data_IF_206242731461
#
_entry.id   IF_206242731461
#
_cell.length_a   1.000
_cell.length_b   1.000
_cell.length_c   1.000
_cell.angle_alpha   90.00
_cell.angle_beta   90.00
_cell.angle_gamma   90.00
#
_symmetry.space_group_name_H-M   'P 1'
#
loop_
_entity.id
_entity.type
_entity.pdbx_description
1 polymer ?
#
# COMPACT_ATOMS: atom_id res chain seq x y z
N UNK A 1 -0.61 3.93 5.38
CA UNK A 1 -2.20 3.60 4.70
C UNK A 1 -3.10 5.22 4.89
N UNK A 2 -2.48 6.62 3.97
CA UNK A 2 -3.60 7.29 4.48
C UNK A 2 -5.05 7.13 4.21
N UNK A 3 -5.70 7.74 4.18
CA UNK A 3 -7.31 8.40 4.40
C UNK A 3 -7.25 9.43 3.09
N UNK A 4 -8.41 8.63 1.96
CA UNK A 4 -9.15 10.02 1.29
C UNK A 4 -10.00 10.47 1.39
N UNK A 5 -9.40 12.42 0.86
CA UNK A 5 -10.28 13.35 1.44
C UNK A 5 -11.12 13.90 0.37
N UNK A 6 -12.12 14.51 0.62
CA UNK A 6 -13.07 15.16 -0.37
C UNK A 6 -12.84 16.73 -0.73
N UNK A 7 -11.75 16.89 0.17
CA UNK A 7 -11.14 18.22 -0.01
C UNK A 7 -9.83 18.39 -1.17
N UNK A 8 -9.64 19.76 -2.32
CA UNK A 8 -9.06 19.83 -3.05
C UNK A 8 -7.62 20.34 -2.53
N UNK A 9 -6.46 20.15 -3.28
CA UNK A 9 -5.31 20.68 -2.91
C UNK A 9 -5.40 21.73 -3.66
N UNK A 10 -4.70 22.68 -3.84
CA UNK A 10 -4.44 23.52 -4.63
C UNK A 10 -2.96 23.34 -5.12
N UNK A 11 -2.58 23.86 -6.15
CA UNK A 11 -1.54 23.72 -6.59
C UNK A 11 -0.62 24.28 -5.61
N UNK A 12 0.49 24.36 -5.46
CA UNK A 12 1.94 24.83 -4.47
C UNK A 12 2.67 26.12 -5.40
N UNK A 13 2.77 25.59 -7.20
CA UNK A 13 3.45 26.60 -7.91
C UNK A 13 5.44 26.07 -8.24
N UNK A 14 6.06 26.59 -8.43
CA UNK A 14 7.31 26.56 -8.76
C UNK A 14 8.16 26.74 -7.87
N UNK A 15 7.77 27.78 -7.08
CA UNK A 15 8.79 28.86 -6.07
C UNK A 15 9.44 27.31 -4.89
N UNK A 16 10.97 27.30 -5.11
CA UNK A 16 12.08 26.59 -3.89
C UNK A 16 11.67 25.28 -4.74
N UNK A 17 11.39 24.65 -6.19
CA UNK A 17 11.50 23.53 -6.91
C UNK A 17 12.84 23.61 -7.46
N UNK A 18 13.53 22.49 -8.08
CA UNK A 18 14.61 22.65 -8.98
C UNK A 18 13.93 22.40 -10.45
N UNK A 19 14.81 22.99 -11.18
CA UNK A 19 14.16 22.54 -12.86
C UNK A 19 15.17 22.00 -12.58
N UNK A 20 14.23 20.40 -13.61
CA UNK A 20 14.86 19.31 -14.24
C UNK A 20 14.93 19.24 -15.63
N UNK A 21 14.03 19.94 -16.80
CA UNK A 21 14.37 20.04 -17.65
C UNK A 21 13.45 21.47 -18.58
N UNK A 22 13.64 22.13 -19.22
CA UNK A 22 13.40 23.49 -19.92
C UNK A 22 12.89 23.28 -21.57
N UNK A 23 12.00 23.97 -22.08
CA UNK A 23 11.67 24.33 -23.67
C UNK A 23 11.59 22.32 -24.19
N UNK A 24 10.99 21.41 -23.60
CA UNK A 24 11.22 20.24 -23.77
C UNK A 24 10.08 20.01 -24.69
N UNK A 25 10.18 19.41 -25.88
CA UNK A 25 8.95 19.04 -26.93
C UNK A 25 8.31 17.56 -26.36
N UNK A 26 9.39 16.62 -26.52
CA UNK A 26 8.72 15.18 -26.41
C UNK A 26 10.01 14.20 -26.25
N UNK A 27 10.80 14.70 -25.13
CA UNK A 27 12.05 14.45 -24.55
C UNK A 27 11.69 13.91 -23.35
N UNK A 28 12.40 12.64 -22.84
CA UNK A 28 11.86 12.37 -21.50
C UNK A 28 13.28 13.29 -20.25
N UNK A 29 12.71 13.32 -19.96
CA UNK A 29 13.30 14.01 -18.27
C UNK A 29 13.11 13.42 -17.21
N UNK A 30 14.43 12.58 -16.49
CA UNK A 30 14.44 11.43 -15.53
C UNK A 30 14.45 12.40 -13.86
N UNK A 31 14.02 11.89 -13.11
CA UNK A 31 14.16 12.42 -11.66
C UNK A 31 15.55 12.25 -10.88
N UNK A 32 16.27 12.67 -10.51
CA UNK A 32 17.04 11.94 -9.71
C UNK A 32 16.10 11.05 -8.37
N UNK A 33 17.01 10.16 -7.65
CA UNK A 33 16.72 9.44 -6.81
C UNK A 33 15.62 10.11 -5.78
N UNK A 34 14.37 10.08 -5.39
CA UNK A 34 13.66 10.53 -5.12
C UNK A 34 13.52 10.59 -2.94
N UNK A 35 13.84 9.93 -2.86
CA UNK A 35 14.46 9.92 -1.37
C UNK A 35 13.52 8.44 -0.44
N UNK A 36 12.70 7.80 -0.98
CA UNK A 36 12.03 7.11 -0.30
C UNK A 36 11.21 5.76 -1.72
N UNK A 37 10.99 4.63 -0.96
CA UNK A 37 10.61 3.45 -1.39
C UNK A 37 8.65 4.03 -2.20
N UNK A 38 9.05 4.23 -3.45
CA UNK A 38 7.71 4.52 -4.05
C UNK A 38 7.44 3.45 -4.37
N UNK A 39 6.45 2.22 -4.82
CA UNK A 39 6.36 1.21 -5.38
C UNK A 39 4.75 1.32 -6.56
N UNK A 40 5.14 1.09 -7.88
CA UNK A 40 4.37 0.87 -9.23
C UNK A 40 4.26 -0.85 -9.58
N UNK A 41 3.09 -1.31 -9.41
CA UNK A 41 2.75 -2.55 -9.73
C UNK A 41 3.80 -3.32 -9.31
N UNK A 42 4.34 -3.65 -7.78
CA UNK A 42 5.40 -4.61 -7.52
C UNK A 42 6.53 -3.99 -7.04
N UNK A 43 7.23 -3.31 -8.47
CA UNK A 43 8.30 -2.35 -8.66
C UNK A 43 8.68 -1.05 -7.99
N UNK A 44 10.16 -1.21 -7.21
CA UNK A 44 10.26 0.00 -6.74
C UNK A 44 10.96 0.54 -7.84
N UNK A 45 10.31 2.30 -8.10
CA UNK A 45 10.07 3.27 -8.46
C UNK A 45 10.79 4.56 -8.39
N UNK A 46 11.40 4.38 -7.34
CA UNK A 46 12.80 5.17 -6.32
C UNK A 46 13.46 6.23 -7.31
N UNK A 47 14.08 5.37 -8.44
CA UNK A 47 15.14 6.19 -9.35
C UNK A 47 14.78 6.08 -10.75
N UNK A 48 13.29 5.35 -10.80
CA UNK A 48 13.38 5.16 -12.08
C UNK A 48 11.60 6.24 -12.89
N UNK A 49 11.36 6.81 -12.06
CA UNK A 49 10.31 8.04 -12.22
C UNK A 49 11.17 9.17 -13.06
N UNK A 50 9.96 9.55 -14.38
CA UNK A 50 10.80 10.21 -15.42
C UNK A 50 9.24 11.26 -15.50
N UNK A 51 9.54 12.01 -16.55
CA UNK A 51 8.29 13.28 -16.88
C UNK A 51 8.69 13.39 -18.28
N UNK A 52 7.83 13.37 -19.19
CA UNK A 52 8.03 13.71 -20.72
C UNK A 52 7.60 15.19 -21.10
N UNK A 53 8.14 15.82 -21.99
CA UNK A 53 8.00 17.12 -22.71
C UNK A 53 5.98 17.07 -23.57
N UNK A 54 5.64 15.73 -23.44
CA UNK A 54 4.83 15.77 -23.93
C UNK A 54 3.41 14.77 -23.10
N UNK A 55 3.77 15.46 -22.02
CA UNK A 55 2.63 16.15 -20.55
C UNK A 55 2.35 14.67 -20.18
N UNK A 56 3.35 13.47 -20.10
CA UNK A 56 3.31 12.52 -19.17
C UNK A 56 3.82 12.09 -18.73
N UNK A 57 4.17 10.85 -17.44
CA UNK A 57 4.78 10.62 -16.41
C UNK A 57 5.34 9.49 -16.29
N UNK A 58 5.85 8.59 -16.52
CA UNK A 58 6.84 7.08 -16.34
C UNK A 58 7.15 6.69 -15.03
N UNK A 59 6.65 5.70 -14.29
CA UNK A 59 7.08 5.42 -13.16
C UNK A 59 8.06 4.45 -13.60
N UNK A 60 8.32 3.56 -14.19
CA UNK A 60 8.79 2.25 -14.37
C UNK A 60 9.83 2.87 -15.73
N UNK A 61 10.40 3.73 -16.20
CA UNK A 61 11.18 4.19 -16.77
C UNK A 61 11.41 3.67 -18.32
N UNK A 62 9.92 3.16 -18.93
CA UNK A 62 9.93 2.68 -20.28
C UNK A 62 8.38 3.01 -20.84
N UNK A 63 7.18 3.44 -20.02
CA UNK A 63 5.97 3.78 -20.46
C UNK A 63 5.36 4.77 -19.88
N UNK A 64 4.39 5.48 -20.27
CA UNK A 64 3.76 6.52 -20.29
C UNK A 64 2.58 6.36 -19.75
N UNK A 65 2.62 5.70 -18.37
CA UNK A 65 1.92 5.55 -16.99
C UNK A 65 0.53 6.11 -17.01
N UNK A 66 1.56 7.55 -16.61
CA UNK A 66 0.04 8.86 -16.18
C UNK A 66 0.34 9.43 -17.14
N UNK A 67 -1.03 9.99 -17.93
CA UNK A 67 -1.15 10.85 -19.58
C UNK A 67 -2.17 12.12 -19.13
N UNK A 68 -1.57 13.54 -19.17
CA UNK A 68 -2.45 14.34 -19.02
C UNK A 68 -2.03 15.45 -19.71
N UNK A 69 -3.64 15.51 -20.72
CA UNK A 69 -4.22 16.08 -21.96
C UNK A 69 -2.37 16.16 -22.84
N UNK A 70 -2.38 14.48 -23.25
CA UNK A 70 -1.51 13.70 -24.37
C UNK A 70 -2.12 14.08 -25.30
N UNK A 71 -1.60 15.17 -26.07
CA UNK A 71 -1.42 15.52 -27.59
C UNK A 71 -0.41 16.54 -27.77
N UNK A 72 0.76 15.96 -28.36
CA UNK A 72 1.97 16.91 -28.38
C UNK A 72 1.64 18.18 -27.92
N UNK A 73 1.46 17.96 -26.70
CA UNK A 73 1.70 19.34 -25.93
C UNK A 73 4.23 19.15 -25.50
N UNK A 74 3.67 20.69 -25.38
CA UNK A 74 5.85 20.93 -25.06
C UNK A 74 5.66 21.34 -23.71
N UNK A 75 6.54 20.82 -23.14
CA UNK A 75 6.58 21.36 -21.65
C UNK A 75 7.77 22.63 -21.98
N UNK A 76 7.72 23.74 -21.28
CA UNK A 76 8.23 24.90 -21.06
C UNK A 76 9.10 25.16 -19.90
N UNK A 77 8.64 24.02 -18.71
CA UNK A 77 9.54 24.19 -17.56
C UNK A 77 9.01 22.72 -16.83
N UNK A 78 9.59 21.86 -16.47
CA UNK A 78 9.50 20.85 -15.52
C UNK A 78 10.31 20.62 -14.30
N UNK A 79 9.76 20.38 -13.11
CA UNK A 79 10.20 20.65 -11.88
C UNK A 79 10.38 19.56 -10.92
N UNK A 80 11.04 19.26 -9.68
CA UNK A 80 10.58 18.55 -8.64
C UNK A 80 10.97 19.53 -7.63
N UNK A 81 10.50 18.54 -6.17
CA UNK A 81 10.59 19.28 -5.67
C UNK A 81 10.52 17.85 -3.78
N UNK A 82 11.88 17.76 -3.00
CA UNK A 82 11.78 16.97 -1.92
C UNK A 82 11.26 17.37 -0.97
N UNK A 83 9.92 17.38 -0.24
CA UNK A 83 9.22 18.25 0.77
C UNK A 83 8.87 16.50 1.67
N UNK A 84 8.35 17.37 2.80
CA UNK A 84 7.60 16.22 3.52
C UNK A 84 6.46 17.01 4.34
N UNK A 85 5.12 16.02 4.30
CA UNK A 85 3.84 16.06 4.76
C UNK A 85 3.88 15.48 6.63
N UNK A 86 3.46 16.47 7.51
CA UNK A 86 3.35 15.33 8.64
C UNK A 86 4.53 14.33 8.93
N UNK A 87 5.61 15.03 8.43
CA UNK A 87 7.25 14.05 8.85
C UNK A 87 7.52 12.92 7.86
N UNK A 88 6.38 13.11 7.01
CA UNK A 88 6.81 11.70 6.07
C UNK A 88 6.84 12.88 4.80
N UNK A 89 8.05 11.44 4.09
CA UNK A 89 8.55 12.57 2.84
C UNK A 89 7.69 12.12 1.72
N UNK A 90 7.80 13.10 0.69
CA UNK A 90 6.65 13.33 -0.54
C UNK A 90 7.79 13.92 -1.62
N UNK A 91 7.69 13.47 -3.02
CA UNK A 91 8.15 13.58 -3.90
C UNK A 91 6.99 14.95 -4.65
N UNK A 92 7.19 15.59 -5.16
CA UNK A 92 6.86 16.88 -6.18
C UNK A 92 6.96 17.06 -7.34
N UNK A 93 6.16 16.52 -8.48
CA UNK A 93 7.15 17.52 -9.83
C UNK A 93 5.58 18.12 -10.13
N UNK A 94 6.07 18.73 -10.78
CA UNK A 94 5.00 19.85 -11.36
C UNK A 94 5.76 20.19 -12.94
N UNK A 95 4.87 20.31 -14.14
CA UNK A 95 5.13 20.38 -15.43
C UNK A 95 4.19 21.76 -15.84
N UNK A 96 4.85 22.13 -16.20
CA UNK A 96 3.89 23.84 -16.95
C UNK A 96 4.52 24.11 -18.45
N UNK A 97 3.92 23.85 -19.08
CA UNK A 97 3.86 24.44 -20.28
C UNK A 97 2.36 24.65 -21.32
N UNK A 98 2.31 24.03 -22.49
CA UNK A 98 1.29 24.18 -23.54
C UNK A 98 0.67 23.24 -23.78
N UNK A 99 -0.34 23.45 -24.17
CA UNK A 99 -1.64 22.06 -24.79
C UNK A 99 -1.05 21.75 -26.34
N UNK A 100 -0.09 21.84 -27.17
CA UNK A 100 0.62 21.96 -28.59
C UNK A 100 1.97 22.51 -28.92
N UNK A 101 2.33 21.81 -29.64
CA UNK A 101 3.91 22.25 -29.59
C UNK A 101 3.76 23.47 -30.52
N UNK A 102 2.79 23.62 -31.17
CA UNK A 102 2.63 25.28 -32.06
C UNK A 102 1.97 26.28 -31.42
N UNK A 103 2.41 26.28 -29.54
CA UNK A 103 1.58 27.42 -28.79
C UNK A 103 2.46 27.65 -27.68
N UNK A 104 3.93 27.81 -28.04
CA UNK A 104 5.20 27.86 -27.10
C UNK A 104 4.78 29.53 -26.36
N UNK A 105 5.08 29.02 -24.66
CA UNK A 105 5.47 30.27 -24.25
C UNK A 105 3.59 30.48 -23.60
N UNK A 106 2.29 30.10 -24.52
CA UNK A 106 1.79 29.88 -23.40
C UNK A 106 1.06 29.08 -22.06
N UNK A 107 1.16 29.07 -21.39
CA UNK A 107 0.82 28.72 -20.23
C UNK A 107 -0.46 28.15 -19.82
N UNK A 108 -0.97 26.99 -20.54
CA UNK A 108 -2.14 26.55 -20.78
C UNK A 108 -2.36 24.80 -20.10
N UNK A 109 -1.29 24.53 -19.93
CA UNK A 109 -1.22 23.39 -19.02
C UNK A 109 -0.57 23.15 -18.33
N UNK A 110 -1.12 22.90 -16.74
CA UNK A 110 -0.10 23.15 -15.40
C UNK A 110 -0.95 21.77 -14.60
N UNK A 111 0.12 21.22 -14.29
CA UNK A 111 0.15 20.38 -13.32
C UNK A 111 1.37 20.17 -12.29
N UNK A 112 0.69 19.70 -11.34
CA UNK A 112 1.54 18.88 -10.15
C UNK A 112 1.48 17.36 -9.51
N UNK A 113 2.44 16.59 -9.58
CA UNK A 113 2.18 15.39 -9.03
C UNK A 113 2.73 14.78 -7.77
N UNK A 114 2.00 14.81 -7.12
CA UNK A 114 2.59 14.53 -5.48
C UNK A 114 2.79 12.81 -5.33
N UNK A 115 3.97 12.45 -5.03
CA UNK A 115 4.19 10.83 -4.36
C UNK A 115 4.64 10.71 -3.15
N UNK A 116 3.34 9.27 -2.14
CA UNK A 116 3.76 9.40 -1.21
C UNK A 116 4.27 7.96 -1.17
N UNK A 117 5.12 8.23 0.25
CA UNK A 117 5.69 6.66 0.45
C UNK A 117 5.22 5.61 1.15
N UNK A 118 3.82 5.93 1.19
CA UNK A 118 3.01 4.46 0.77
C UNK A 118 2.71 4.34 0.14
N UNK A 119 2.86 4.75 -2.03
CA UNK A 119 2.43 4.26 -3.35
C UNK A 119 1.12 5.19 -3.66
N UNK A 120 0.53 6.08 -2.47
CA UNK A 120 -0.76 6.74 -3.00
C UNK A 120 -0.07 7.84 -3.59
N UNK A 121 -0.62 8.94 -5.04
CA UNK A 121 -0.49 9.62 -5.72
C UNK A 121 -1.34 10.75 -5.00
N UNK A 122 -1.28 12.19 -5.44
CA UNK A 122 -2.58 13.46 -5.66
C UNK A 122 -1.74 13.80 -7.08
N UNK A 123 -2.57 14.36 -8.25
CA UNK A 123 -2.30 14.89 -9.25
C UNK A 123 -3.32 16.54 -8.79
N UNK A 124 -2.82 17.42 -8.93
CA UNK A 124 -3.18 18.62 -8.95
C UNK A 124 -3.08 19.16 -10.41
N UNK A 125 -4.57 19.77 -11.08
CA UNK A 125 -4.57 20.39 -12.11
C UNK A 125 -4.90 21.80 -12.16
N UNK A 126 -3.81 22.69 -12.49
CA UNK A 126 -3.97 24.10 -12.12
C UNK A 126 -4.63 24.91 -13.43
N UNK A 127 -4.26 24.19 -14.22
CA UNK A 127 -4.36 24.11 -15.63
C UNK A 127 -4.84 22.82 -16.41
N UNK A 128 -5.80 22.65 -17.52
CA UNK A 128 -5.85 22.08 -18.37
C UNK A 128 -6.74 22.14 -19.70
N UNK A 129 -6.73 22.28 -20.71
CA UNK A 129 -7.40 22.37 -21.69
C UNK A 129 -8.11 21.53 -22.23
N UNK A 130 -8.06 20.36 -21.98
CA UNK A 130 -8.17 18.62 -21.86
C UNK A 130 -8.88 18.85 -23.58
N UNK A 131 -7.95 18.91 -24.60
CA UNK A 131 -7.61 18.57 -25.97
C UNK A 131 -7.22 17.42 -26.38
N UNK A 132 -6.72 16.31 -25.51
CA UNK A 132 -5.53 15.64 -25.60
C UNK A 132 -5.78 14.45 -24.74
N UNK A 133 -5.20 13.51 -24.49
CA UNK A 133 -5.59 11.95 -23.75
C UNK A 133 -5.45 12.33 -22.25
N UNK A 134 -6.03 12.03 -21.57
CA UNK A 134 -6.06 12.13 -20.24
C UNK A 134 -6.41 10.64 -19.33
N UNK A 135 -5.48 9.64 -18.78
CA UNK A 135 -5.73 8.41 -18.51
C UNK A 135 -4.30 8.14 -17.91
N UNK A 136 -5.12 6.82 -17.16
CA UNK A 136 -3.81 5.99 -16.15
C UNK A 136 -3.53 4.93 -15.93
N UNK A 137 -2.52 4.20 -16.59
CA UNK A 137 -2.57 2.75 -16.74
C UNK A 137 -2.41 2.03 -15.50
N UNK A 138 -3.47 1.68 -14.85
CA UNK A 138 -3.54 0.86 -14.01
C UNK A 138 -3.13 -0.74 -13.92
N UNK A 139 -2.32 -1.09 -12.79
CA UNK A 139 -1.83 -2.05 -12.89
C UNK A 139 -2.89 -3.66 -13.07
N UNK A 140 -3.94 -3.36 -12.48
CA UNK A 140 -4.83 -4.42 -12.27
C UNK A 140 -6.19 -4.34 -13.20
N UNK A 141 -6.52 -2.84 -13.88
CA UNK A 141 -8.23 -2.83 -14.39
C UNK A 141 -7.16 -2.55 -15.69
N UNK A 142 -5.53 -2.29 -15.93
CA UNK A 142 -5.37 -1.60 -17.35
C UNK A 142 -5.44 0.14 -17.49
N UNK A 143 -5.37 0.18 -19.13
CA UNK A 143 -5.63 1.73 -19.19
C UNK A 143 -7.07 2.40 -18.55
N UNK A 144 -7.14 3.54 -17.55
CA UNK A 144 -8.07 4.00 -17.13
C UNK A 144 -8.44 5.40 -17.66
N UNK A 145 -9.18 5.77 -18.16
CA UNK A 145 -10.04 7.37 -18.69
C UNK A 145 -9.80 7.94 -17.08
N UNK A 146 -9.37 9.32 -17.72
CA UNK A 146 -9.42 10.72 -16.34
C UNK A 146 -10.25 11.68 -16.87
N UNK A 147 -11.09 11.93 -16.42
CA UNK A 147 -12.02 13.16 -16.48
C UNK A 147 -11.34 14.31 -15.60
N UNK A 148 -10.80 15.01 -15.97
CA UNK A 148 -9.64 16.06 -15.53
C UNK A 148 -10.06 17.38 -15.20
N UNK A 149 -10.08 18.19 -15.00
CA UNK A 149 -11.04 19.66 -14.99
C UNK A 149 -9.87 21.06 -13.89
N UNK A 150 -10.14 21.97 -14.37
CA UNK A 150 -9.10 23.22 -14.02
C UNK A 150 -9.40 23.20 -12.38
N UNK A 151 -8.56 23.36 -11.55
CA UNK A 151 -8.40 23.91 -10.69
C UNK A 151 -8.84 21.96 -9.32
N UNK A 152 -8.74 21.17 -10.14
CA UNK A 152 -8.78 20.53 -9.11
C UNK A 152 -8.36 19.71 -8.64
N UNK A 153 -7.92 18.66 -7.98
CA UNK A 153 -6.75 17.14 -7.61
C UNK A 153 -7.53 16.06 -7.59
N UNK A 154 -6.68 14.86 -8.05
CA UNK A 154 -7.35 13.65 -7.82
C UNK A 154 -6.40 12.77 -7.45
N UNK A 155 -6.83 11.80 -6.39
CA UNK A 155 -6.37 10.84 -5.57
C UNK A 155 -6.21 9.74 -6.03
N UNK A 156 -5.12 9.26 -6.14
CA UNK A 156 -4.51 8.00 -6.62
C UNK A 156 -4.38 7.29 -5.51
N UNK A 157 -5.79 6.24 -4.77
CA UNK A 157 -5.29 5.47 -4.12
C UNK A 157 -5.06 3.92 -4.10
N UNK A 158 -3.71 3.09 -3.62
CA UNK A 158 -3.63 2.43 -3.53
C UNK A 158 -4.71 1.04 -2.73
N UNK A 159 -4.83 0.06 -3.65
CA UNK A 159 -6.14 -0.72 -3.12
C UNK A 159 -5.38 -2.44 -2.83
N UNK A 160 -4.08 -2.19 -2.85
CA UNK A 160 -3.36 -3.62 -2.53
C UNK A 160 -1.63 -3.08 -2.59
N UNK A 161 -1.24 -3.72 -1.55
CA UNK A 161 0.20 -3.30 -1.22
C UNK A 161 1.22 -3.28 -2.75
N UNK A 162 2.47 -2.62 -2.37
CA UNK A 162 3.17 -2.17 -3.43
C UNK A 162 2.73 -1.45 -4.90
N UNK A 163 1.29 -1.21 -4.83
CA UNK A 163 0.60 -0.21 -5.75
C UNK A 163 0.17 -1.02 -6.83
N UNK A 164 -0.18 -2.05 -6.55
CA UNK A 164 -0.75 -2.91 -7.30
C UNK A 164 -2.23 -3.28 -8.04
N UNK A 165 -2.65 -1.88 -7.18
CA UNK A 165 -4.11 -1.74 -8.16
C UNK A 165 -4.23 -0.53 -7.36
N UNK A 166 -5.36 0.34 -7.99
CA UNK A 166 -5.63 1.73 -7.45
C UNK A 166 -7.08 2.42 -7.55
N UNK A 167 -7.60 2.62 -7.00
CA UNK A 167 -8.78 3.91 -7.12
C UNK A 167 -8.61 5.30 -7.39
N UNK A 168 -8.99 5.95 -8.29
CA UNK A 168 -8.83 6.54 -8.48
C UNK A 168 -9.89 7.81 -8.90
N UNK A 169 -10.17 9.42 -7.33
CA UNK A 169 -11.21 10.17 -7.17
C UNK A 169 -10.95 11.30 -7.22
N UNK A 170 -11.65 12.07 -7.59
CA UNK A 170 -11.32 13.33 -7.00
C UNK A 170 -11.49 13.80 -5.98
N UNK A 171 -10.66 14.49 -5.53
CA UNK A 171 -10.29 14.76 -3.72
C UNK A 171 -8.37 14.92 -3.68
N UNK A 172 -8.12 15.01 -2.43
CA UNK A 172 -6.99 14.54 -1.72
C UNK A 172 -6.74 13.19 -1.34
N UNK A 173 -5.53 12.95 -0.95
CA UNK A 173 -5.01 11.73 -0.23
C UNK A 173 -4.36 12.55 1.25
N UNK A 174 -4.93 12.08 2.12
CA UNK A 174 -3.92 12.56 3.60
C UNK A 174 -3.55 11.43 4.19
N UNK A 175 -2.13 11.40 3.94
CA UNK A 175 -1.32 10.67 4.88
C UNK A 175 -1.28 10.75 6.09
N UNK A 176 -2.16 9.74 6.74
CA UNK A 176 -2.38 9.72 8.17
C UNK A 176 -1.23 9.34 9.20
N UNK A 177 -0.83 10.56 9.73
CA UNK A 177 0.31 9.97 10.85
C UNK A 177 -0.88 8.93 12.01
N UNK A 178 -0.34 8.08 11.54
CA UNK A 178 -1.01 6.88 12.20
C UNK A 178 0.30 6.60 13.33
N UNK A 179 -0.63 6.19 14.43
CA UNK A 179 0.81 5.56 15.86
C UNK A 179 0.52 4.46 16.36
N UNK A 180 1.18 3.45 16.26
CA UNK A 180 0.65 2.01 17.27
C UNK A 180 1.38 2.02 18.46
N UNK A 181 0.54 1.74 19.49
CA UNK A 181 1.18 0.83 20.71
C UNK A 181 0.49 -0.15 21.80
N UNK A 182 1.48 -1.24 22.13
CA UNK A 182 0.45 -2.54 22.76
C UNK A 182 0.22 -1.58 24.07
N UNK A 183 -1.01 -1.93 24.43
CA UNK A 183 -1.15 -2.17 25.76
C UNK A 183 -1.06 -3.43 26.30
N UNK A 184 -0.74 -4.05 27.41
CA UNK A 184 -0.17 -5.15 27.99
C UNK A 184 -0.45 -5.23 29.78
N UNK A 185 -1.40 -5.88 29.74
CA UNK A 185 -2.10 -5.87 31.30
C UNK A 185 -2.22 -4.10 31.19
N UNK A 186 -1.36 -3.28 32.59
CA UNK A 186 -1.58 -1.58 32.62
C UNK A 186 -0.44 -1.09 31.81
N UNK A 187 0.61 -1.77 31.41
CA UNK A 187 1.35 -1.17 30.99
C UNK A 187 1.38 -0.93 29.55
N UNK A 188 2.05 -0.18 28.49
CA UNK A 188 2.13 0.76 27.55
C UNK A 188 3.59 0.72 27.22
N UNK A 189 3.31 -0.52 26.18
CA UNK A 189 4.52 -0.95 25.52
C UNK A 189 4.73 -0.76 23.77
N UNK A 190 6.08 -0.29 23.42
CA UNK A 190 6.00 0.50 21.64
C UNK A 190 6.98 -0.95 21.49
N UNK A 191 7.42 -1.27 20.37
CA UNK A 191 8.62 -2.05 19.45
C UNK A 191 9.98 -1.51 19.44
N UNK A 192 10.50 -1.53 20.44
CA UNK A 192 12.34 -1.67 20.38
C UNK A 192 12.76 -2.38 19.50
N UNK A 193 13.54 -1.53 18.29
CA UNK A 193 14.53 -2.14 17.10
C UNK A 193 15.64 -3.04 18.08
N UNK A 194 16.43 -2.26 18.58
CA UNK A 194 17.60 -2.54 19.11
C UNK A 194 17.80 -4.00 19.97
N UNK A 195 16.36 -4.01 21.24
CA UNK A 195 16.22 -4.97 21.92
C UNK A 195 15.22 -6.36 20.99
N UNK A 196 14.51 -6.11 19.80
CA UNK A 196 13.72 -7.01 19.36
C UNK A 196 12.86 -7.26 20.30
N UNK A 197 12.40 -6.23 20.79
CA UNK A 197 11.34 -6.36 21.61
C UNK A 197 9.95 -5.33 22.30
N UNK A 198 9.20 -5.51 22.61
CA UNK A 198 8.16 -5.17 23.01
C UNK A 198 9.11 -4.30 24.59
N UNK A 199 8.67 -3.29 24.60
CA UNK A 199 9.29 -2.58 25.98
C UNK A 199 7.95 -1.43 26.32
N UNK A 200 8.11 -1.44 27.88
CA UNK A 200 7.68 -0.23 28.53
C UNK A 200 8.24 1.03 28.19
N UNK A 201 7.26 2.25 28.04
CA UNK A 201 7.63 3.16 27.85
C UNK A 201 6.42 3.88 28.67
N UNK A 202 5.10 3.23 29.52
CA UNK A 202 4.52 4.31 30.40
C UNK A 202 3.07 2.74 30.52
N UNK A 203 2.32 3.60 31.15
CA UNK A 203 1.24 2.99 31.97
C UNK A 203 -0.55 3.36 31.24
N UNK A 204 -1.30 2.81 31.54
CA UNK A 204 -2.60 3.67 31.19
C UNK A 204 -2.96 4.55 32.62
N UNK A 205 -4.06 5.76 31.95
CA UNK A 205 -4.11 5.65 30.87
C UNK A 205 -4.10 6.19 29.77
N UNK A 206 -3.98 5.87 27.98
CA UNK A 206 -3.76 6.15 26.94
C UNK A 206 -3.76 7.45 26.74
N UNK A 207 -3.09 8.19 26.45
CA UNK A 207 -3.65 9.94 25.68
C UNK A 207 -2.67 10.18 24.72
N UNK A 208 -3.04 11.12 24.04
CA UNK A 208 -3.10 11.71 22.57
C UNK A 208 -1.02 11.61 22.61
N UNK A 209 -0.59 12.29 23.36
CA UNK A 209 1.04 12.58 23.73
C UNK A 209 1.41 11.35 23.34
N UNK A 210 0.87 10.51 24.58
CA UNK A 210 1.83 9.15 24.48
C UNK A 210 1.84 8.29 23.43
N UNK A 211 1.09 8.39 22.19
CA UNK A 211 1.39 8.25 20.92
C UNK A 211 2.09 8.60 19.83
N UNK A 212 2.04 10.01 20.43
CA UNK A 212 2.99 10.69 19.88
C UNK A 212 4.86 11.26 20.15
N UNK A 213 4.56 10.50 21.41
CA UNK A 213 5.97 10.63 21.89
C UNK A 213 6.76 9.11 21.64
N UNK A 214 5.54 7.99 22.01
CA UNK A 214 6.29 6.76 22.07
C UNK A 214 5.94 5.83 20.34
N UNK A 215 4.42 6.16 19.94
CA UNK A 215 3.91 5.15 19.03
C UNK A 215 4.65 5.15 17.93
N UNK A 216 4.79 3.15 17.26
CA UNK A 216 5.24 3.26 16.20
C UNK A 216 4.63 3.84 14.88
N UNK A 217 5.44 3.64 13.74
CA UNK A 217 4.76 4.35 13.06
C UNK A 217 4.47 3.19 11.98
N UNK A 218 4.70 1.74 12.48
CA UNK A 218 4.43 0.68 11.63
C UNK A 218 3.83 -0.25 12.99
N UNK A 219 3.28 -1.24 12.75
CA UNK A 219 2.61 -2.64 13.73
C UNK A 219 3.74 -3.44 13.82
N UNK A 220 3.88 -4.59 14.16
CA UNK A 220 4.73 -5.68 14.53
C UNK A 220 3.96 -6.71 14.69
N UNK A 221 4.44 -7.76 14.16
CA UNK A 221 3.40 -9.21 14.32
C UNK A 221 4.60 -9.82 15.32
N UNK A 222 5.37 -9.49 16.42
CA UNK A 222 6.05 -10.15 17.18
C UNK A 222 5.26 -9.94 18.58
N UNK A 223 5.97 -11.05 19.48
CA UNK A 223 5.54 -10.83 20.47
C UNK A 223 6.29 -11.03 22.10
N UNK A 224 7.52 -10.86 21.67
CA UNK A 224 8.56 -10.60 22.66
C UNK A 224 7.91 -9.79 23.37
N UNK A 225 8.45 -9.76 24.56
CA UNK A 225 8.38 -8.85 25.80
C UNK A 225 6.85 -8.40 25.99
N UNK A 226 5.60 -8.98 25.49
CA UNK A 226 4.42 -9.24 25.52
C UNK A 226 4.39 -10.21 27.11
N UNK A 227 3.28 -9.81 27.32
CA UNK A 227 3.86 -10.83 28.96
C UNK A 227 2.13 -10.88 29.73
N UNK A 228 0.81 -9.74 29.35
CA UNK A 228 -0.29 -10.68 29.48
C UNK A 228 -0.65 -11.33 28.25
N UNK A 229 -1.75 -12.36 28.75
CA UNK A 229 -2.55 -13.11 28.27
C UNK A 229 -3.59 -12.51 27.53
N UNK A 230 -3.64 -11.14 27.46
CA UNK A 230 -4.74 -10.42 26.95
C UNK A 230 -4.20 -9.08 25.94
N UNK A 231 -2.96 -9.14 25.43
CA UNK A 231 -2.72 -7.87 25.12
C UNK A 231 -3.55 -6.94 23.73
N UNK A 232 -3.00 -5.75 23.93
CA UNK A 232 -4.11 -4.81 22.80
C UNK A 232 -3.62 -4.14 22.00
N UNK A 233 -3.26 -4.35 21.12
CA UNK A 233 -3.23 -3.04 19.92
C UNK A 233 -4.00 -1.77 19.70
N UNK A 234 -3.38 -1.06 20.36
CA UNK A 234 -4.21 0.40 20.00
C UNK A 234 -3.63 1.59 18.94
N UNK A 235 -4.55 1.95 17.96
CA UNK A 235 -4.31 2.80 17.45
C UNK A 235 -4.84 3.86 17.46
N UNK A 236 -3.85 5.12 16.92
CA UNK A 236 -4.01 6.71 16.95
C UNK A 236 -3.87 7.29 15.45
N UNK A 237 -4.76 8.47 15.09
CA UNK A 237 -4.44 9.39 14.11
C UNK A 237 -4.95 10.73 14.97
N UNK A 238 -3.98 11.53 14.43
CA UNK A 238 -5.29 13.28 14.04
C UNK A 238 -6.36 13.48 13.20
N UNK A 239 -6.82 12.32 12.81
CA UNK A 239 -8.18 12.32 11.84
C UNK A 239 -8.78 11.91 12.90
N UNK A 240 -9.97 12.86 12.22
CA UNK A 240 -11.38 12.79 13.15
C UNK A 240 -11.89 11.25 12.92
N UNK A 241 -11.91 10.29 11.84
CA UNK A 241 -12.49 9.55 11.62
C UNK A 241 -11.18 8.78 10.96
N UNK A 242 -11.14 7.19 11.20
CA UNK A 242 -10.01 6.13 11.16
C UNK A 242 -10.87 4.85 10.52
N UNK A 243 -10.89 4.62 9.51
CA UNK A 243 -11.28 3.26 8.99
C UNK A 243 -10.78 2.45 9.57
N UNK A 244 -11.58 1.10 10.10
CA UNK A 244 -11.23 0.27 10.86
C UNK A 244 -10.19 -0.82 10.38
N UNK A 245 -9.44 -1.06 11.48
CA UNK A 245 -7.68 -2.18 10.74
C UNK A 245 -8.58 -3.52 10.36
N UNK A 246 -8.37 -3.74 9.13
CA UNK A 246 -8.52 -5.36 9.10
C UNK A 246 -7.46 -6.21 9.37
N UNK A 247 -7.87 -7.04 10.70
CA UNK A 247 -6.37 -7.95 10.80
C UNK A 247 -6.56 -9.13 9.86
N UNK A 248 -5.65 -10.09 9.39
CA UNK A 248 -6.07 -11.39 8.73
C UNK A 248 -5.43 -12.34 9.41
N UNK A 249 -5.31 -13.33 10.05
CA UNK A 249 -5.15 -14.07 10.92
C UNK A 249 -5.03 -14.98 9.74
N UNK A 250 -3.86 -16.23 10.19
CA UNK A 250 -3.84 -17.49 9.52
C UNK A 250 -3.38 -18.65 10.40
N UNK A 251 -4.53 -19.00 10.62
CA UNK A 251 -4.21 -20.26 11.88
C UNK A 251 -4.06 -21.49 11.35
N UNK A 252 -2.53 -21.62 11.88
CA UNK A 252 -2.59 -22.80 11.50
C UNK A 252 -3.08 -23.97 12.91
N UNK A 253 -3.60 -25.02 12.74
CA UNK A 253 -4.20 -25.77 13.57
C UNK A 253 -3.12 -26.86 13.73
N UNK A 254 -2.85 -27.21 14.91
CA UNK A 254 -1.57 -27.74 15.65
C UNK A 254 -2.78 -29.81 15.20
N UNK A 255 -1.51 -30.35 14.79
CA UNK A 255 -1.67 -31.74 14.45
C UNK A 255 -2.53 -32.10 15.97
N UNK A 256 -4.03 -32.89 15.41
CA UNK A 256 -4.71 -33.54 16.41
C UNK A 256 -3.84 -34.82 16.62
N UNK A 257 -3.28 -35.56 17.58
CA UNK A 257 -2.74 -37.25 17.49
C UNK A 257 -3.74 -37.92 17.67
N UNK A 258 -4.45 -38.79 17.02
CA UNK A 258 -5.33 -39.77 16.94
C UNK A 258 -4.55 -40.80 17.80
N UNK A 259 -5.34 -41.49 18.76
CA UNK A 259 -4.84 -42.66 19.86
C UNK A 259 -5.91 -43.84 19.13
N UNK A 260 -5.13 -45.08 18.31
CA UNK A 260 -5.82 -46.15 18.25
C UNK A 260 -6.43 -46.51 19.42
N UNK A 261 -7.32 -47.12 19.51
CA UNK A 261 -8.20 -47.62 20.82
C UNK A 261 -8.11 -49.07 21.52
N UNK A 262 -7.73 -49.69 20.34
CA UNK A 262 -7.87 -51.39 20.53
C UNK A 262 -7.04 -52.22 19.30
N UNK A 263 -6.05 -52.94 19.70
CA UNK A 263 -5.91 -53.84 17.84
C UNK A 263 -6.51 -54.97 18.00
N UNK A 264 -7.22 -55.60 17.11
CA UNK A 264 -8.27 -56.65 16.81
C UNK A 264 -7.25 -57.70 16.55
N UNK A 265 -6.78 -58.71 16.78
CA UNK A 265 -6.03 -59.98 16.12
C UNK A 265 -6.73 -61.11 15.37
N UNK A 266 -6.18 -61.05 14.06
CA UNK A 266 -6.74 -61.43 12.85
C UNK A 266 -6.38 -63.54 13.34
N UNK A 267 -5.89 -63.52 14.51
CA UNK A 267 -4.86 -65.02 14.18
C UNK A 267 -5.62 -66.15 14.29
N UNK A 268 -7.18 -66.28 14.21
CA UNK A 268 -8.26 -67.07 14.15
C UNK A 268 -9.01 -67.75 12.29
N UNK A 269 -8.61 -68.81 12.32
CA UNK A 269 -8.90 -69.63 10.81
C UNK A 269 -10.11 -69.15 10.54
N UNK A 270 -11.56 -68.72 11.29
CA UNK A 270 -12.44 -68.93 10.81
C UNK A 270 -13.23 -67.39 10.50
N UNK A 271 -11.63 -66.06 10.75
CA UNK A 271 -12.21 -65.12 10.23
C UNK A 271 -12.05 -64.81 8.62
N UNK A 272 -13.07 -65.15 8.08
CA UNK A 272 -13.25 -65.13 6.56
C UNK A 272 -12.86 -63.59 5.82
N UNK A 273 -13.46 -62.61 6.16
CA UNK A 273 -13.60 -61.30 5.58
C UNK A 273 -13.83 -60.41 6.65
N UNK A 274 -13.36 -58.76 6.41
CA UNK A 274 -14.13 -57.76 7.19
C UNK A 274 -15.08 -57.72 5.88
N UNK A 275 -16.36 -57.39 6.19
CA UNK A 275 -17.73 -56.86 5.90
C UNK A 275 -17.83 -55.36 5.75
N UNK A 276 -18.04 -54.73 6.81
CA UNK A 276 -18.07 -53.23 7.41
C UNK A 276 -17.23 -53.00 8.20
N UNK A 277 -15.79 -51.86 8.26
CA UNK A 277 -15.36 -51.34 9.07
C UNK A 277 -15.76 -49.56 8.88
N UNK A 278 -16.44 -49.54 10.47
CA UNK A 278 -17.66 -48.21 10.32
C UNK A 278 -16.26 -47.14 11.07
N UNK A 279 -15.78 -46.34 10.33
CA UNK A 279 -15.09 -44.85 11.25
C UNK A 279 -16.08 -43.94 11.47
N UNK A 280 -16.23 -43.90 12.50
CA UNK A 280 -17.05 -42.51 12.87
C UNK A 280 -16.57 -41.30 13.75
N UNK A 281 -16.57 -40.70 12.98
CA UNK A 281 -15.51 -39.07 13.66
C UNK A 281 -16.76 -38.43 13.75
N UNK A 282 -16.28 -37.20 14.69
CA UNK A 282 -17.24 -35.83 14.65
C UNK A 282 -16.50 -34.67 14.00
N UNK A 283 -16.24 -34.29 13.06
CA UNK A 283 -15.80 -32.93 12.48
C UNK A 283 -16.75 -31.97 12.86
N UNK A 284 -15.79 -30.78 13.33
CA UNK A 284 -16.65 -29.90 13.34
C UNK A 284 -16.22 -28.73 12.55
N UNK A 285 -15.54 -29.11 11.43
CA UNK A 285 -14.68 -28.05 10.90
C UNK A 285 -14.72 -28.20 9.20
N UNK A 286 -13.71 -27.41 8.69
CA UNK A 286 -13.58 -27.58 7.14
C UNK A 286 -12.38 -28.47 6.81
N UNK A 287 -11.87 -28.88 7.44
CA UNK A 287 -10.68 -30.05 7.16
C UNK A 287 -10.37 -31.14 6.16
N UNK A 288 -9.64 -31.22 5.60
CA UNK A 288 -9.60 -32.65 4.52
C UNK A 288 -9.14 -33.83 5.61
N UNK A 289 -9.65 -34.31 5.83
CA UNK A 289 -8.97 -36.17 6.27
C UNK A 289 -8.87 -36.81 5.24
N UNK A 290 -7.78 -37.34 5.41
CA UNK A 290 -7.01 -38.53 4.63
C UNK A 290 -6.68 -39.73 5.39
N UNK A 291 -7.78 -40.91 5.07
CA UNK A 291 -7.21 -42.05 5.43
C UNK A 291 -6.53 -43.16 4.63
N UNK A 292 -5.17 -44.21 4.81
CA UNK A 292 -5.18 -45.19 4.06
C UNK A 292 -5.25 -45.93 5.07
N UNK A 293 -6.14 -47.15 4.39
CA UNK A 293 -6.57 -48.59 4.99
C UNK A 293 -5.36 -49.46 4.45
N UNK A 294 -4.22 -50.11 5.10
CA UNK A 294 -3.57 -51.00 5.12
C UNK A 294 -4.24 -52.38 5.34
N UNK A 295 -4.41 -53.67 4.74
CA UNK A 295 -4.21 -54.59 4.73
C UNK A 295 -3.73 -56.02 4.80
N UNK A 296 -2.50 -55.23 4.46
CA UNK A 296 -0.96 -56.60 4.28
C UNK A 296 -0.27 -55.68 5.57
N UNK A 297 0.47 -56.54 6.39
CA UNK A 297 1.10 -57.06 7.76
C UNK A 297 2.23 -55.68 7.56
N UNK A 298 2.42 -54.59 6.70
CA UNK A 298 3.40 -53.58 6.59
C UNK A 298 5.22 -53.66 6.19
N UNK A 299 4.66 -55.22 5.53
CA UNK A 299 6.53 -56.00 5.30
C UNK A 299 6.03 -56.22 4.05
N UNK A 300 7.18 -55.43 3.50
CA UNK A 300 7.16 -55.67 1.59
C UNK A 300 8.91 -56.43 1.96
#
# INVERSE_FOLDING_TARGET
MGVYSSNMIAPKGNSGMTLVSSHNDDSTASFPDIGFDFFYNGANCRTTISSNGNSWVSFNGSSEQLKINRRDAGADSIYYAKEAINNKPIFRIRWEGHQSYSTWGTLDLVWELILFNDSAMVLVIEKIPNTGTNSFENPTLGTTSLTLENNKSYAFIPQQDQGKAYTVQEGSYVQTDIKYLIVDGTDIKHWDKASSSYMKVSELPLTADKFKTYGDDTYHKERTGITSSVPSLKIWSLLAEMSAPRITQTIKPKPIIVSMKDDISFSEAYIKDIMNAVVTLDNTGSGIIVFIVSVDSGVS
#
